data_IF_576920813188
#
_entry.id   IF_576920813188
#
_cell.length_a   1.000
_cell.length_b   1.000
_cell.length_c   1.000
_cell.angle_alpha   90.00
_cell.angle_beta   90.00
_cell.angle_gamma   90.00
#
_symmetry.space_group_name_H-M   'P 1'
#
loop_
_entity.id
_entity.type
_entity.pdbx_description
1 polymer ?
#
# COMPACT_ATOMS: atom_id res chain seq x y z
N UNK A 1 15.14 3.19 0.35
CA UNK A 1 15.80 3.76 1.64
C UNK A 1 15.60 2.97 2.47
N UNK A 2 16.71 2.52 3.30
CA UNK A 2 16.38 1.10 4.69
C UNK A 2 15.31 2.04 5.09
N UNK A 3 14.43 1.43 6.32
CA UNK A 3 13.97 2.11 7.61
C UNK A 3 14.84 2.08 8.88
N UNK A 4 14.82 2.68 9.68
CA UNK A 4 15.37 3.29 10.80
C UNK A 4 15.43 1.55 11.46
N UNK A 5 16.61 1.63 12.50
CA UNK A 5 16.57 0.63 12.94
C UNK A 5 15.61 0.68 14.11
N UNK A 6 15.51 1.65 14.68
CA UNK A 6 14.33 2.00 15.98
C UNK A 6 12.75 1.30 15.41
N UNK A 7 12.55 0.87 13.96
CA UNK A 7 11.32 0.21 13.60
C UNK A 7 11.23 -0.89 12.78
N UNK A 8 12.91 -1.92 13.40
CA UNK A 8 12.91 -3.27 12.74
C UNK A 8 11.05 -4.13 12.59
N UNK A 9 10.47 -4.07 13.26
CA UNK A 9 9.19 -4.99 13.28
C UNK A 9 8.71 -3.74 11.63
N UNK A 10 8.54 -2.79 11.80
CA UNK A 10 7.65 -2.23 10.62
C UNK A 10 8.43 -2.70 9.10
N UNK A 11 9.85 -2.81 9.39
CA UNK A 11 10.60 -2.61 8.33
C UNK A 11 10.36 -4.42 8.07
N UNK A 12 10.61 -5.07 8.30
CA UNK A 12 9.96 -6.79 8.19
C UNK A 12 8.21 -6.74 7.40
N UNK A 13 7.72 -6.02 8.10
CA UNK A 13 6.09 -6.06 7.83
C UNK A 13 6.19 -5.50 6.21
N UNK A 14 6.59 -4.19 6.37
CA UNK A 14 6.84 -3.66 5.13
C UNK A 14 7.22 -4.58 3.97
N UNK A 15 8.94 -4.96 4.21
CA UNK A 15 9.26 -5.69 3.26
C UNK A 15 8.58 -6.65 2.56
N UNK A 16 7.88 -7.26 3.36
CA UNK A 16 6.83 -8.50 3.18
C UNK A 16 5.50 -8.03 2.22
N UNK A 17 4.52 -7.28 2.55
CA UNK A 17 3.70 -6.64 2.24
C UNK A 17 4.41 -5.79 0.47
N UNK A 18 5.82 -5.22 0.39
CA UNK A 18 5.97 -4.42 -0.61
C UNK A 18 6.33 -5.68 -1.71
N UNK A 19 6.64 -7.03 -0.79
CA UNK A 19 7.05 -8.21 -1.66
C UNK A 19 5.65 -8.74 -2.66
N UNK A 20 4.77 -9.26 -1.40
CA UNK A 20 3.02 -9.31 -2.13
C UNK A 20 3.00 -8.62 -2.92
N UNK A 21 2.73 -7.26 -3.06
CA UNK A 21 2.42 -6.35 -3.80
C UNK A 21 3.18 -6.66 -5.38
N UNK A 22 4.26 -6.59 -5.63
CA UNK A 22 5.06 -6.81 -6.60
C UNK A 22 4.76 -8.41 -7.05
N UNK A 23 4.36 -9.36 -5.83
CA UNK A 23 4.18 -10.58 -6.70
C UNK A 23 2.58 -10.35 -7.35
N UNK A 24 1.63 -9.46 -6.79
CA UNK A 24 0.28 -10.02 -7.04
C UNK A 24 0.36 -8.69 -8.68
N UNK A 25 1.02 -8.05 -8.63
CA UNK A 25 1.22 -6.76 -9.99
C UNK A 25 1.64 -7.76 -11.12
N UNK A 26 3.36 -8.58 -10.99
CA UNK A 26 3.46 -9.97 -11.45
C UNK A 26 2.14 -11.18 -12.46
N UNK A 27 1.32 -11.50 -11.31
CA UNK A 27 0.36 -12.31 -11.76
C UNK A 27 -0.59 -11.46 -12.39
N UNK A 28 -0.77 -10.21 -11.82
CA UNK A 28 -1.97 -9.35 -12.76
C UNK A 28 -1.78 -9.25 -14.14
N UNK A 29 -0.32 -8.69 -13.94
CA UNK A 29 -0.18 -8.38 -15.33
C UNK A 29 -0.11 -9.50 -16.56
N UNK A 30 0.60 -11.17 -15.93
CA UNK A 30 0.64 -12.26 -16.39
C UNK A 30 -0.98 -12.45 -17.17
N UNK A 31 -2.76 -12.30 -16.70
CA UNK A 31 -3.33 -12.59 -16.07
C UNK A 31 -4.49 -11.64 -17.40
N UNK A 32 -3.48 -10.47 -17.58
CA UNK A 32 -3.77 -9.38 -18.95
C UNK A 32 -3.39 -9.60 -19.64
N UNK A 33 -2.36 -9.68 -19.90
CA UNK A 33 -1.31 -10.35 -20.89
C UNK A 33 -1.99 -11.35 -21.75
N UNK A 34 -2.44 -12.53 -21.00
CA UNK A 34 -2.18 -14.04 -21.78
C UNK A 34 -3.66 -14.68 -21.24
N UNK A 35 -4.77 -13.72 -20.87
CA UNK A 35 -6.26 -14.11 -20.40
C UNK A 35 -6.19 -15.23 -19.16
N UNK A 36 -7.48 -14.58 -18.61
CA UNK A 36 -7.63 -15.96 -17.52
C UNK A 36 -7.62 -17.21 -18.00
N UNK A 37 -6.66 -18.07 -17.91
CA UNK A 37 -6.58 -19.36 -18.33
C UNK A 37 -7.15 -20.01 -16.42
N UNK A 38 -7.61 -21.41 -16.96
CA UNK A 38 -7.93 -22.18 -15.85
C UNK A 38 -6.51 -22.04 -14.97
N UNK A 39 -6.83 -21.61 -13.62
CA UNK A 39 -5.97 -22.20 -12.77
C UNK A 39 -5.15 -20.30 -12.26
N UNK A 40 -5.37 -19.32 -13.29
CA UNK A 40 -4.28 -17.98 -13.38
C UNK A 40 -4.95 -17.34 -12.23
N UNK A 41 -6.05 -17.21 -12.98
CA UNK A 41 -7.52 -16.18 -11.83
C UNK A 41 -7.48 -16.72 -10.75
N UNK A 42 -7.33 -17.83 -10.37
CA UNK A 42 -7.44 -18.18 -8.57
C UNK A 42 -5.91 -18.00 -7.99
N UNK A 43 -5.17 -17.78 -8.47
CA UNK A 43 -3.71 -17.63 -8.53
C UNK A 43 -3.72 -16.40 -8.38
N UNK A 44 -4.10 -14.78 -9.02
CA UNK A 44 -4.34 -13.94 -9.06
C UNK A 44 -5.01 -13.16 -7.71
N UNK A 45 -6.52 -14.44 -7.45
CA UNK A 45 -7.34 -14.03 -5.92
C UNK A 45 -6.47 -13.94 -4.65
N UNK A 46 -5.50 -15.21 -4.93
CA UNK A 46 -4.60 -15.53 -3.52
C UNK A 46 -4.01 -14.67 -3.54
N UNK A 47 -3.13 -14.21 -4.08
CA UNK A 47 -2.29 -13.45 -4.26
C UNK A 47 -2.69 -11.67 -3.79
N UNK A 48 -4.12 -11.18 -4.75
CA UNK A 48 -4.75 -9.65 -3.43
C UNK A 48 -5.04 -9.78 -2.55
N UNK A 49 -5.45 -11.64 -1.95
CA UNK A 49 -6.08 -11.75 -0.56
C UNK A 49 -4.59 -11.40 0.30
N UNK A 50 -3.47 -12.28 -0.36
CA UNK A 50 -2.35 -12.43 0.35
C UNK A 50 -1.65 -11.47 0.77
N UNK A 51 -1.41 -10.20 -0.09
CA UNK A 51 -1.11 -8.66 -0.14
C UNK A 51 -2.13 -8.09 0.89
N UNK A 52 -3.38 -8.36 0.64
CA UNK A 52 -4.64 -7.06 1.46
C UNK A 52 -4.41 -7.74 2.88
N UNK A 53 -4.21 -9.05 3.59
CA UNK A 53 -3.43 -9.06 4.67
C UNK A 53 -2.42 -8.98 5.20
N UNK A 54 -1.09 -8.61 4.15
CA UNK A 54 0.14 -7.89 4.30
C UNK A 54 0.06 -6.26 5.23
N UNK A 55 -0.82 -5.63 4.15
CA UNK A 55 -1.04 -4.35 3.99
C UNK A 55 -1.74 -3.88 5.47
N UNK A 56 -2.98 -4.64 5.19
CA UNK A 56 -4.05 -4.19 6.78
C UNK A 56 -2.53 -4.74 7.92
N UNK A 57 -2.36 -5.85 7.88
CA UNK A 57 -1.23 -5.62 8.90
C UNK A 57 -0.10 -4.40 9.34
N UNK A 58 0.39 -4.08 8.12
CA UNK A 58 1.08 -2.72 7.80
C UNK A 58 0.61 -1.84 8.59
N UNK A 59 -0.43 -1.59 8.32
CA UNK A 59 -1.52 -0.55 8.89
C UNK A 59 -2.12 -0.26 10.19
N UNK A 60 -2.04 -1.82 10.60
CA UNK A 60 -2.55 -1.71 11.98
C UNK A 60 -1.47 -1.74 13.01
N UNK A 61 0.30 -2.32 12.63
CA UNK A 61 1.21 -1.95 13.33
C UNK A 61 1.98 -0.61 13.21
N UNK A 62 1.45 0.62 12.03
CA UNK A 62 1.93 1.84 11.78
C UNK A 62 0.91 2.49 13.08
N UNK A 63 -0.82 1.98 13.03
CA UNK A 63 -1.00 2.80 13.97
C UNK A 63 -0.72 2.43 15.75
N UNK A 64 -0.15 1.51 16.19
CA UNK A 64 0.31 1.20 16.71
C UNK A 64 1.63 1.75 17.60
N UNK A 65 2.41 2.06 16.35
CA UNK A 65 3.49 2.55 16.66
C UNK A 65 3.64 4.17 16.65
N UNK A 66 2.18 4.82 16.19
CA UNK A 66 1.51 5.87 16.84
C UNK A 66 0.87 6.38 17.89
N UNK A 67 0.11 5.11 17.91
CA UNK A 67 -0.79 4.86 20.16
C UNK A 67 0.80 5.30 20.82
N UNK A 68 1.59 4.22 20.48
CA UNK A 68 2.93 4.05 21.45
C UNK A 68 4.07 5.46 21.60
N UNK A 69 3.63 6.57 20.43
CA UNK A 69 4.71 7.69 20.22
C UNK A 69 6.25 7.10 19.70
N UNK A 70 6.35 5.94 18.86
CA UNK A 70 7.30 5.70 18.50
C UNK A 70 7.66 6.45 17.39
N UNK A 71 6.27 6.53 16.23
CA UNK A 71 6.28 7.27 15.34
C UNK A 71 5.21 8.22 15.20
N UNK A 72 5.77 9.48 14.76
CA UNK A 72 4.77 11.02 14.91
C UNK A 72 4.33 11.50 13.44
N UNK A 73 2.68 11.85 13.41
CA UNK A 73 2.47 12.32 12.12
C UNK A 73 2.62 13.88 12.39
N UNK A 74 3.12 13.88 11.01
CA UNK A 74 3.04 15.61 11.09
C UNK A 74 1.84 16.38 10.86
N UNK A 75 1.83 17.06 11.31
CA UNK A 75 0.38 18.18 11.71
C UNK A 75 -0.05 19.29 10.62
N UNK A 76 0.50 18.92 9.65
CA UNK A 76 0.22 18.96 8.23
C UNK A 76 -0.66 18.11 7.72
N UNK A 77 -0.54 16.65 7.73
CA UNK A 77 -1.51 15.23 7.75
C UNK A 77 -2.85 15.91 8.54
N UNK A 78 -3.11 16.12 9.46
CA UNK A 78 -4.31 15.99 10.21
C UNK A 78 -4.91 17.37 10.24
N UNK A 79 -5.01 18.38 9.45
CA UNK A 79 -5.18 19.80 8.97
C UNK A 79 -6.38 19.38 7.84
N UNK A 80 -7.73 19.76 7.74
CA UNK A 80 -8.47 19.56 7.00
C UNK A 80 -8.53 20.91 6.26
N UNK A 81 -7.35 21.30 5.43
CA UNK A 81 -7.50 22.67 4.71
C UNK A 81 -7.47 22.63 3.08
N UNK A 82 -8.10 23.48 2.47
CA UNK A 82 -8.20 23.58 1.25
C UNK A 82 -7.32 23.47 0.41
N UNK A 83 -7.75 22.39 -0.17
CA UNK A 83 -6.71 21.76 -1.60
C UNK A 83 -6.47 22.91 -2.71
N UNK A 84 -5.19 23.11 -1.75
CA UNK A 84 -4.35 24.17 -2.40
C UNK A 84 -3.04 22.85 -3.39
N UNK A 85 -3.45 22.48 -4.61
CA UNK A 85 -2.77 22.00 -5.69
C UNK A 85 -0.99 22.90 -5.55
N UNK A 86 -0.57 22.02 -4.77
CA UNK A 86 1.07 22.44 -4.78
C UNK A 86 1.87 21.27 -4.26
N UNK A 87 2.36 20.86 -5.25
CA UNK A 87 3.41 19.65 -5.38
C UNK A 87 4.66 19.93 -4.43
N UNK A 88 4.04 19.75 -3.19
CA UNK A 88 4.56 20.18 -1.79
C UNK A 88 4.35 18.82 -1.27
N UNK A 89 5.36 17.86 -1.50
CA UNK A 89 5.71 16.81 -0.31
C UNK A 89 4.59 17.23 0.78
N UNK A 90 3.39 15.99 0.62
CA UNK A 90 2.60 15.04 1.38
C UNK A 90 3.19 14.98 2.98
N UNK A 91 3.10 15.40 3.85
CA UNK A 91 3.96 15.05 5.17
C UNK A 91 4.50 13.74 5.52
N UNK A 92 5.49 13.39 5.42
CA UNK A 92 6.05 11.86 5.57
C UNK A 92 5.73 11.64 6.96
N UNK A 93 5.11 10.34 7.29
CA UNK A 93 5.25 9.55 8.76
C UNK A 93 6.73 9.80 9.09
N UNK A 94 6.72 9.95 10.02
CA UNK A 94 8.48 9.99 10.92
C UNK A 94 8.65 9.37 12.02
N UNK A 95 9.67 8.18 12.23
CA UNK A 95 9.91 7.92 13.37
C UNK A 95 10.13 9.11 14.47
N UNK A 96 9.90 8.89 15.67
CA UNK A 96 10.05 9.87 16.74
C UNK A 96 11.48 9.58 17.38
N UNK A 97 12.35 9.21 17.09
CA UNK A 97 13.81 8.67 17.76
C UNK A 97 14.71 9.46 17.22
N UNK A 98 14.79 9.41 15.28
CA UNK A 98 15.77 9.56 14.58
C UNK A 98 14.87 10.26 13.66
N UNK A 99 13.60 10.78 13.58
CA UNK A 99 13.29 11.35 12.88
C UNK A 99 13.27 11.20 11.31
N UNK A 100 13.71 10.30 10.86
CA UNK A 100 14.18 9.82 9.33
C UNK A 100 12.13 9.73 8.89
N UNK A 101 12.13 10.18 7.85
CA UNK A 101 10.63 9.67 6.62
C UNK A 101 10.45 8.50 6.90
N UNK A 102 9.28 7.39 6.89
CA UNK A 102 9.15 6.08 6.68
C UNK A 102 8.31 6.36 5.82
N UNK A 103 8.38 4.65 4.75
CA UNK A 103 8.35 4.82 3.31
C UNK A 103 6.56 3.96 3.80
N UNK A 104 5.60 4.46 2.79
CA UNK A 104 4.83 4.31 2.17
C UNK A 104 4.71 2.82 0.80
N UNK A 105 3.77 2.01 1.07
CA UNK A 105 3.47 1.35 -0.47
C UNK A 105 2.84 2.29 -0.85
N UNK A 106 2.64 2.38 -2.07
CA UNK A 106 2.30 3.39 -3.04
C UNK A 106 1.87 2.28 -4.05
N UNK A 107 0.17 2.03 -4.41
CA UNK A 107 -0.34 1.12 -5.84
C UNK A 107 -0.44 2.15 -6.54
N UNK A 108 0.69 2.50 -7.21
CA UNK A 108 0.39 3.33 -8.60
C UNK A 108 -0.23 2.17 -10.09
N UNK A 109 0.28 1.34 -9.58
CA UNK A 109 -0.10 0.33 -10.92
C UNK A 109 -1.89 0.04 -10.84
N UNK A 110 -2.66 0.26 -9.33
CA UNK A 110 -3.95 0.30 -9.28
C UNK A 110 -4.88 1.85 -9.57
N UNK A 111 -5.92 1.67 -9.59
CA UNK A 111 -7.05 3.25 -9.80
C UNK A 111 -7.73 3.09 -9.03
N UNK A 112 -8.28 3.42 -7.73
CA UNK A 112 -9.67 3.36 -7.03
C UNK A 112 -10.20 4.56 -7.04
N UNK A 113 -11.54 4.34 -8.32
CA UNK A 113 -12.37 5.54 -8.16
C UNK A 113 -13.45 5.61 -7.17
N UNK A 114 -14.19 6.80 -6.61
CA UNK A 114 -15.05 7.34 -5.86
C UNK A 114 -16.15 6.12 -5.94
N UNK A 115 -16.58 5.48 -6.90
CA UNK A 115 -17.76 5.20 -7.37
C UNK A 115 -17.53 3.48 -6.79
N UNK A 116 -15.96 3.38 -6.26
CA UNK A 116 -16.06 2.27 -5.95
C UNK A 116 -15.53 1.11 -7.24
N UNK A 117 -15.08 1.91 -8.59
CA UNK A 117 -14.87 1.09 -9.45
C UNK A 117 -13.35 1.25 -9.42
N UNK A 118 -12.49 -0.34 -9.26
CA UNK A 118 -10.82 -0.60 -9.19
C UNK A 118 -10.09 -0.80 -10.74
N UNK A 119 -9.27 -0.16 -11.49
CA UNK A 119 -9.23 -0.24 -12.46
C UNK A 119 -7.44 -0.61 -12.06
N UNK A 120 -6.85 -1.53 -13.13
CA UNK A 120 -5.35 -1.85 -12.94
C UNK A 120 -4.92 -1.02 -14.30
N UNK A 121 -3.73 -0.43 -14.39
CA UNK A 121 -3.06 0.36 -15.29
C UNK A 121 -4.23 1.02 -16.35
N UNK A 122 -5.35 1.60 -15.96
CA UNK A 122 -6.27 2.02 -16.72
C UNK A 122 -7.42 0.90 -17.22
N UNK A 123 -7.12 -0.50 -17.33
CA UNK A 123 -8.11 -0.96 -17.95
C UNK A 123 -8.78 -2.14 -16.74
N UNK A 124 -10.18 -2.13 -17.14
CA UNK A 124 -10.72 -2.40 -16.11
C UNK A 124 -10.39 -4.34 -16.04
N UNK A 125 -10.01 -4.17 -14.64
CA UNK A 125 -9.47 -6.03 -13.99
C UNK A 125 -10.65 -6.87 -13.98
N UNK A 126 -10.24 -7.69 -14.79
CA UNK A 126 -11.33 -9.44 -15.55
C UNK A 126 -11.60 -9.82 -14.33
N UNK A 127 -11.08 -9.65 -12.80
CA UNK A 127 -11.55 -10.74 -12.00
C UNK A 127 -12.40 -10.04 -11.04
N UNK A 128 -13.72 -9.85 -10.99
CA UNK A 128 -14.72 -9.33 -9.68
C UNK A 128 -13.98 -9.51 -8.31
N UNK A 129 -12.71 -8.72 -7.81
CA UNK A 129 -12.89 -8.82 -6.34
C UNK A 129 -12.44 -7.46 -6.35
N UNK A 130 -12.83 -6.99 -4.61
CA UNK A 130 -12.50 -6.16 -4.20
C UNK A 130 -10.90 -5.85 -3.75
N UNK A 131 -10.13 -5.04 -4.64
CA UNK A 131 -9.14 -4.18 -4.28
C UNK A 131 -8.66 -3.81 -3.19
N UNK A 132 -7.82 -3.90 -1.73
CA UNK A 132 -7.55 -3.34 -0.98
C UNK A 132 -7.14 -1.56 -1.17
N UNK A 133 -8.27 -0.79 -0.61
CA UNK A 133 -8.15 0.86 -0.63
C UNK A 133 -7.05 1.19 0.38
#
# INVERSE_FOLDING_TARGET
>A
MPICSHLEDYEAQFKLAEAAYRQCVRLVDAVMAEGPGNGRAQLVIKAIEDWRQLDERLRSLLVELVKNGRVRVPRRMTRPGPHRHGAGTQGSIICATCHRALPRLKYTDWQFAHNGVVTYRGRDFPVRQPVPR
#
